data_IF_671703125505
#
_entry.id   IF_671703125505
#
_cell.length_a   1.000
_cell.length_b   1.000
_cell.length_c   1.000
_cell.angle_alpha   90.00
_cell.angle_beta   90.00
_cell.angle_gamma   90.00
#
_symmetry.space_group_name_H-M   'P 1'
#
loop_
_entity.id
_entity.type
_entity.pdbx_description
1 polymer ?
2 polymer ?
3 water ?
#
# COMPACT_ATOMS: atom_id res chain seq x y z
N UNK A 2 -3.09 -18.86 16.68
CA UNK A 2 -4.26 -18.81 15.79
C UNK A 2 -5.41 -17.89 16.32
N UNK A 3 -5.20 -16.56 16.26
CA UNK A 3 -6.27 -15.64 16.67
C UNK A 3 -7.35 -15.54 15.59
N UNK A 4 -8.61 -15.42 16.02
CA UNK A 4 -9.76 -15.33 15.12
C UNK A 4 -10.51 -14.00 15.25
N UNK A 5 -11.35 -13.72 14.25
CA UNK A 5 -12.17 -12.53 14.25
C UNK A 5 -13.57 -12.83 13.74
N UNK A 6 -14.55 -12.17 14.36
CA UNK A 6 -15.97 -12.27 14.08
C UNK A 6 -16.52 -10.86 13.82
N UNK A 7 -17.50 -10.75 12.90
CA UNK A 7 -18.24 -9.50 12.65
C UNK A 7 -19.73 -9.83 12.61
N UNK A 8 -20.50 -9.30 13.61
CA UNK A 8 -21.94 -9.60 13.75
C UNK A 8 -22.85 -8.35 13.71
N UNK A 9 -23.66 -8.20 12.64
CA UNK A 9 -23.79 -9.07 11.45
C UNK A 9 -22.66 -8.82 10.41
N UNK A 10 -22.47 -9.75 9.46
CA UNK A 10 -21.45 -9.61 8.41
C UNK A 10 -22.03 -9.41 7.00
N UNK A 11 -23.31 -9.79 6.79
CA UNK A 11 -23.97 -9.67 5.49
C UNK A 11 -25.26 -8.82 5.49
N UNK A 12 -25.63 -8.33 4.31
CA UNK A 12 -26.79 -7.48 4.07
C UNK A 12 -26.74 -6.15 4.78
N UNK A 13 -25.58 -5.53 4.83
CA UNK A 13 -25.41 -4.27 5.54
C UNK A 13 -25.91 -3.04 4.79
N UNK A 14 -26.09 -1.96 5.56
CA UNK A 14 -26.55 -0.64 5.12
C UNK A 14 -25.48 0.38 5.52
N UNK A 15 -25.47 1.58 4.88
CA UNK A 15 -24.51 2.62 5.26
C UNK A 15 -24.91 3.22 6.62
N UNK A 16 -24.20 2.81 7.65
CA UNK A 16 -24.47 3.30 9.00
C UNK A 16 -24.76 2.20 10.00
N UNK A 17 -24.85 0.95 9.52
CA UNK A 17 -25.08 -0.24 10.33
C UNK A 17 -24.00 -0.40 11.42
N UNK A 18 -24.46 -0.68 12.65
CA UNK A 18 -23.54 -0.91 13.74
C UNK A 18 -23.33 -2.42 13.80
N UNK A 19 -22.05 -2.84 13.77
CA UNK A 19 -21.66 -4.25 13.78
C UNK A 19 -20.84 -4.56 15.00
N UNK A 20 -20.94 -5.81 15.49
CA UNK A 20 -20.18 -6.24 16.65
C UNK A 20 -18.90 -6.92 16.17
N UNK A 21 -17.75 -6.29 16.44
CA UNK A 21 -16.45 -6.80 16.04
C UNK A 21 -15.87 -7.49 17.25
N UNK A 22 -15.59 -8.80 17.09
CA UNK A 22 -15.05 -9.65 18.15
C UNK A 22 -13.76 -10.38 17.73
N UNK A 23 -12.78 -10.36 18.63
CA UNK A 23 -11.50 -11.03 18.47
C UNK A 23 -11.32 -12.07 19.56
N UNK A 24 -10.84 -13.27 19.20
CA UNK A 24 -10.64 -14.40 20.10
C UNK A 24 -9.29 -15.04 19.79
N UNK A 25 -8.50 -15.28 20.84
CA UNK A 25 -7.19 -15.87 20.68
C UNK A 25 -6.08 -14.86 20.46
N UNK A 26 -6.38 -13.60 20.79
CA UNK A 26 -5.46 -12.47 20.67
C UNK A 26 -4.45 -12.51 21.83
N UNK A 27 -3.41 -11.65 21.77
CA UNK A 27 -2.42 -11.57 22.84
C UNK A 27 -2.93 -10.66 23.95
N UNK A 28 -3.02 -11.17 25.18
CA UNK A 28 -3.53 -10.40 26.33
C UNK A 28 -2.77 -9.06 26.51
N UNK A 29 -3.51 -7.99 26.79
CA UNK A 29 -2.96 -6.64 27.02
C UNK A 29 -2.52 -5.87 25.78
N UNK A 30 -2.60 -6.51 24.61
CA UNK A 30 -2.21 -5.94 23.30
C UNK A 30 -3.40 -5.15 22.69
N UNK A 31 -3.10 -3.93 22.16
CA UNK A 31 -4.08 -3.06 21.49
C UNK A 31 -4.21 -3.47 20.03
N UNK A 32 -5.46 -3.46 19.51
CA UNK A 32 -5.81 -3.80 18.15
C UNK A 32 -6.71 -2.74 17.56
N UNK A 33 -6.32 -2.26 16.39
CA UNK A 33 -7.05 -1.25 15.68
C UNK A 33 -8.09 -1.96 14.84
N UNK A 34 -9.35 -1.62 15.12
CA UNK A 34 -10.52 -2.17 14.44
C UNK A 34 -10.94 -1.13 13.43
N UNK A 35 -10.82 -1.52 12.15
CA UNK A 35 -11.13 -0.64 11.02
C UNK A 35 -11.76 -1.34 9.83
N UNK A 36 -12.52 -0.57 9.05
CA UNK A 36 -13.04 -1.01 7.77
C UNK A 36 -11.95 -0.77 6.69
N UNK A 37 -11.59 -1.86 6.00
CA UNK A 37 -10.58 -1.88 4.97
C UNK A 37 -11.17 -2.33 3.70
N UNK A 38 -10.43 -2.10 2.62
CA UNK A 38 -10.81 -2.54 1.29
C UNK A 38 -9.57 -2.67 0.40
N UNK A 39 -9.52 -3.75 -0.40
CA UNK A 39 -8.47 -4.00 -1.37
C UNK A 39 -8.96 -3.35 -2.66
N UNK A 40 -8.55 -2.09 -2.90
CA UNK A 40 -8.93 -1.18 -4.01
C UNK A 40 -8.14 -1.45 -5.30
N UNK A 41 -7.01 -2.15 -5.18
CA UNK A 41 -6.16 -2.53 -6.31
C UNK A 41 -5.18 -3.58 -5.83
N UNK A 42 -4.47 -4.28 -6.78
CA UNK A 42 -3.47 -5.30 -6.45
C UNK A 42 -2.38 -4.69 -5.56
N UNK A 43 -2.29 -5.19 -4.33
CA UNK A 43 -1.36 -4.73 -3.30
C UNK A 43 -1.70 -3.40 -2.63
N UNK A 44 -2.91 -2.86 -2.89
CA UNK A 44 -3.40 -1.58 -2.35
C UNK A 44 -4.56 -1.81 -1.39
N UNK A 45 -4.40 -1.35 -0.14
CA UNK A 45 -5.41 -1.44 0.90
C UNK A 45 -5.67 -0.06 1.46
N UNK A 46 -6.93 0.35 1.43
CA UNK A 46 -7.33 1.66 1.91
C UNK A 46 -8.21 1.47 3.11
N UNK A 47 -8.02 2.30 4.14
CA UNK A 47 -8.83 2.26 5.34
C UNK A 47 -9.80 3.44 5.41
N UNK A 48 -10.87 3.26 6.19
CA UNK A 48 -11.86 4.30 6.48
C UNK A 48 -11.32 5.00 7.73
N UNK A 49 -10.83 6.25 7.59
CA UNK A 49 -10.26 6.94 8.77
C UNK A 49 -11.28 7.45 9.76
N UNK A 50 -12.57 7.46 9.36
CA UNK A 50 -13.66 8.02 10.16
C UNK A 50 -14.20 7.16 11.29
N UNK A 51 -14.31 5.85 11.05
CA UNK A 51 -14.89 5.00 12.08
C UNK A 51 -13.93 3.91 12.37
N UNK A 52 -13.27 4.03 13.50
CA UNK A 52 -12.27 3.08 13.95
C UNK A 52 -12.04 3.32 15.42
N UNK A 53 -11.67 2.27 16.13
CA UNK A 53 -11.52 2.20 17.56
C UNK A 53 -10.32 1.31 17.92
N UNK A 54 -9.64 1.60 19.06
CA UNK A 54 -8.56 0.73 19.53
C UNK A 54 -9.12 0.04 20.77
N UNK A 55 -9.24 -1.28 20.67
CA UNK A 55 -9.77 -2.15 21.72
C UNK A 55 -8.57 -2.95 22.26
N UNK A 56 -8.52 -3.15 23.59
CA UNK A 56 -7.43 -3.88 24.25
C UNK A 56 -7.96 -5.22 24.72
N UNK A 57 -7.21 -6.29 24.41
CA UNK A 57 -7.58 -7.66 24.73
C UNK A 57 -7.52 -7.95 26.23
N UNK A 58 -8.50 -8.71 26.72
CA UNK A 58 -8.58 -9.15 28.11
C UNK A 58 -7.59 -10.31 28.36
N UNK A 59 -7.57 -10.85 29.62
CA UNK A 59 -6.68 -11.96 30.01
C UNK A 59 -6.90 -13.21 29.16
N UNK A 60 -8.16 -13.50 28.81
CA UNK A 60 -8.51 -14.66 27.98
C UNK A 60 -8.12 -14.56 26.48
N UNK A 61 -7.65 -13.39 26.05
CA UNK A 61 -7.23 -13.15 24.68
C UNK A 61 -8.36 -12.70 23.76
N UNK A 62 -9.45 -12.15 24.34
CA UNK A 62 -10.61 -11.65 23.61
C UNK A 62 -10.82 -10.14 23.81
N UNK A 63 -11.40 -9.51 22.80
CA UNK A 63 -11.73 -8.10 22.72
C UNK A 63 -13.03 -7.97 21.92
N UNK A 64 -13.79 -6.91 22.18
CA UNK A 64 -15.07 -6.68 21.55
C UNK A 64 -15.33 -5.19 21.45
N UNK A 65 -15.89 -4.77 20.32
CA UNK A 65 -16.24 -3.37 20.08
C UNK A 65 -17.34 -3.31 19.04
N UNK A 66 -17.92 -2.13 18.90
CA UNK A 66 -18.94 -1.84 17.92
C UNK A 66 -18.23 -1.09 16.81
N UNK A 67 -18.75 -1.22 15.57
CA UNK A 67 -18.18 -0.50 14.45
C UNK A 67 -19.29 -0.01 13.51
N UNK A 68 -19.23 1.26 13.15
CA UNK A 68 -20.19 1.82 12.20
C UNK A 68 -19.62 1.61 10.78
N UNK A 69 -20.23 0.71 10.02
CA UNK A 69 -19.79 0.39 8.67
C UNK A 69 -20.35 1.34 7.63
N UNK A 70 -19.53 1.68 6.63
CA UNK A 70 -19.91 2.55 5.52
C UNK A 70 -19.92 1.77 4.23
N UNK A 71 -20.87 2.06 3.37
CA UNK A 71 -20.97 1.41 2.07
C UNK A 71 -19.94 2.12 1.20
N UNK A 72 -19.87 3.43 1.33
CA UNK A 72 -18.96 4.30 0.61
C UNK A 72 -18.16 5.16 1.58
N UNK A 73 -16.84 5.22 1.36
CA UNK A 73 -15.93 6.03 2.15
C UNK A 73 -14.75 6.52 1.35
N UNK A 74 -14.16 7.63 1.83
CA UNK A 74 -12.96 8.20 1.24
C UNK A 74 -11.80 7.41 1.87
N UNK A 75 -11.12 6.63 1.04
CA UNK A 75 -9.99 5.78 1.44
C UNK A 75 -8.61 6.40 1.53
N UNK A 76 -7.85 5.98 2.57
CA UNK A 76 -6.47 6.40 2.89
C UNK A 76 -5.51 5.22 2.94
N UNK A 77 -4.24 5.49 2.61
CA UNK A 77 -3.22 4.46 2.64
C UNK A 77 -2.36 4.64 3.88
N UNK A 78 -1.51 3.62 4.18
CA UNK A 78 -0.62 3.57 5.35
C UNK A 78 0.07 4.90 5.69
N UNK A 79 0.45 5.70 4.69
CA UNK A 79 1.22 6.91 4.93
C UNK A 79 0.42 8.21 4.95
N UNK A 80 -0.90 8.08 4.87
CA UNK A 80 -1.84 9.18 4.91
C UNK A 80 -2.19 9.77 3.56
N UNK A 81 -1.90 9.00 2.49
CA UNK A 81 -2.16 9.31 1.09
C UNK A 81 -3.62 9.05 0.86
N UNK A 82 -4.31 10.02 0.24
CA UNK A 82 -5.70 9.95 -0.14
C UNK A 82 -5.75 9.02 -1.37
N UNK A 83 -6.43 7.88 -1.27
CA UNK A 83 -6.57 7.00 -2.44
C UNK A 83 -7.70 7.55 -3.33
N UNK A 84 -8.86 7.77 -2.70
CA UNK A 84 -10.09 8.24 -3.30
C UNK A 84 -11.29 7.47 -2.79
N UNK A 85 -12.45 7.60 -3.45
CA UNK A 85 -13.68 6.94 -3.00
C UNK A 85 -13.64 5.42 -3.14
N UNK A 86 -14.01 4.73 -2.06
CA UNK A 86 -14.13 3.30 -2.01
C UNK A 86 -15.63 3.01 -1.93
N UNK A 87 -16.15 2.17 -2.85
CA UNK A 87 -17.55 1.74 -2.90
C UNK A 87 -17.57 0.25 -2.53
N UNK A 88 -18.21 -0.11 -1.40
CA UNK A 88 -18.22 -1.51 -0.94
C UNK A 88 -19.17 -2.47 -1.66
N UNK A 89 -20.00 -1.94 -2.59
CA UNK A 89 -20.90 -2.76 -3.42
C UNK A 89 -20.06 -3.50 -4.49
N UNK A 90 -18.89 -2.94 -4.85
CA UNK A 90 -17.99 -3.48 -5.87
C UNK A 90 -16.62 -3.85 -5.34
N UNK A 91 -16.09 -3.07 -4.37
CA UNK A 91 -14.78 -3.35 -3.79
C UNK A 91 -14.91 -4.39 -2.70
N UNK A 92 -13.84 -5.16 -2.50
CA UNK A 92 -13.76 -6.23 -1.51
C UNK A 92 -13.48 -5.63 -0.10
N UNK A 93 -14.57 -5.26 0.61
CA UNK A 93 -14.53 -4.68 1.94
C UNK A 93 -14.55 -5.66 3.06
N UNK A 94 -13.69 -5.44 4.02
CA UNK A 94 -13.58 -6.23 5.22
C UNK A 94 -13.36 -5.37 6.47
N UNK A 95 -13.47 -5.98 7.63
CA UNK A 95 -13.26 -5.36 8.93
C UNK A 95 -12.05 -6.08 9.47
N UNK A 96 -11.09 -5.34 9.99
CA UNK A 96 -9.86 -5.95 10.50
C UNK A 96 -9.44 -5.48 11.87
N UNK A 97 -8.79 -6.36 12.62
CA UNK A 97 -8.20 -6.16 13.95
C UNK A 97 -6.71 -6.32 13.75
N UNK A 98 -5.94 -5.27 14.03
CA UNK A 98 -4.51 -5.30 13.83
C UNK A 98 -3.70 -4.67 14.93
N UNK A 99 -2.66 -5.40 15.38
CA UNK A 99 -1.72 -4.90 16.39
C UNK A 99 -0.64 -4.06 15.72
N UNK A 100 0.09 -3.28 16.53
CA UNK A 100 1.21 -2.41 16.13
C UNK A 100 2.27 -3.13 15.28
N UNK A 101 2.44 -4.45 15.49
CA UNK A 101 3.40 -5.26 14.75
C UNK A 101 2.97 -5.28 13.28
N UNK A 102 1.79 -5.85 13.06
CA UNK A 102 1.18 -6.02 11.74
C UNK A 102 0.19 -7.16 11.82
N UNK A 103 0.48 -8.11 12.74
CA UNK A 103 -0.27 -9.35 13.07
C UNK A 103 -1.74 -9.19 13.50
N UNK A 104 -2.27 -10.28 14.04
CA UNK A 104 -3.67 -10.37 14.42
C UNK A 104 -4.42 -11.23 13.43
N UNK A 105 -5.75 -11.38 13.59
CA UNK A 105 -6.49 -12.30 12.70
C UNK A 105 -6.64 -11.85 11.24
N UNK A 106 -7.16 -12.76 10.41
CA UNK A 106 -7.44 -12.49 9.01
C UNK A 106 -8.73 -11.66 9.02
N UNK A 107 -8.76 -10.64 8.16
CA UNK A 107 -9.90 -9.73 8.05
C UNK A 107 -11.17 -10.47 7.73
N UNK A 108 -12.29 -10.00 8.26
CA UNK A 108 -13.60 -10.61 8.05
C UNK A 108 -14.29 -9.79 6.98
N UNK A 109 -14.61 -10.46 5.86
CA UNK A 109 -15.30 -9.92 4.70
C UNK A 109 -16.70 -9.45 5.08
N UNK A 110 -17.10 -8.27 4.58
CA UNK A 110 -18.41 -7.66 4.82
C UNK A 110 -19.07 -7.35 3.49
N UNK A 111 -20.36 -7.65 3.38
CA UNK A 111 -21.18 -7.47 2.19
C UNK A 111 -22.44 -6.67 2.50
N UNK A 112 -22.78 -5.78 1.55
CA UNK A 112 -23.91 -4.85 1.62
C UNK A 112 -25.01 -5.29 0.65
N UNK B 3 -12.75 -18.72 -8.26
CA UNK B 3 -11.44 -19.19 -8.69
C UNK B 3 -10.53 -19.56 -7.52
N UNK B 4 -9.72 -20.61 -7.71
CA UNK B 4 -8.80 -21.10 -6.69
C UNK B 4 -7.33 -21.03 -7.13
N UNK B 5 -6.43 -21.13 -6.15
CA UNK B 5 -4.99 -21.12 -6.38
C UNK B 5 -4.30 -22.14 -5.50
N UNK B 6 -3.32 -22.87 -6.04
CA UNK B 6 -2.55 -23.86 -5.28
C UNK B 6 -1.08 -23.77 -5.67
N UNK B 7 -0.18 -23.72 -4.66
CA UNK B 7 1.28 -23.59 -4.78
C UNK B 7 1.93 -24.90 -4.32
N UNK B 8 2.63 -25.58 -5.24
CA UNK B 8 3.25 -26.88 -4.95
C UNK B 8 4.78 -26.93 -5.18
N UNK B 9 5.58 -27.07 -4.09
CA UNK B 9 5.18 -27.16 -2.67
C UNK B 9 4.88 -25.79 -2.04
N UNK B 10 4.34 -25.80 -0.79
CA UNK B 10 3.98 -24.58 -0.06
C UNK B 10 4.71 -24.38 1.25
N UNK B 11 5.04 -25.47 1.97
CA UNK B 11 5.69 -25.45 3.29
C UNK B 11 7.18 -25.85 3.27
N UNK B 12 7.94 -25.39 4.28
CA UNK B 12 9.35 -25.66 4.47
C UNK B 12 10.20 -25.46 3.23
N UNK B 13 10.23 -24.21 2.71
CA UNK B 13 10.95 -23.84 1.50
C UNK B 13 12.40 -23.33 1.72
N UNK B 14 13.15 -23.13 0.62
CA UNK B 14 14.54 -22.65 0.63
C UNK B 14 14.65 -21.46 -0.34
N UNK B 15 15.70 -20.62 -0.20
CA UNK B 15 15.87 -19.49 -1.11
C UNK B 15 16.33 -20.00 -2.47
N UNK B 16 15.41 -20.04 -3.42
CA UNK B 16 15.68 -20.50 -4.78
C UNK B 16 14.82 -21.65 -5.24
N UNK B 17 13.96 -22.16 -4.32
CA UNK B 17 13.02 -23.25 -4.57
C UNK B 17 12.08 -22.91 -5.73
N UNK B 18 11.91 -23.85 -6.64
CA UNK B 18 10.98 -23.67 -7.75
C UNK B 18 9.66 -24.29 -7.29
N UNK B 19 8.58 -23.50 -7.36
CA UNK B 19 7.25 -23.93 -6.94
C UNK B 19 6.30 -23.92 -8.12
N UNK B 20 5.31 -24.82 -8.11
CA UNK B 20 4.32 -24.89 -9.16
C UNK B 20 3.09 -24.07 -8.74
N UNK B 21 2.86 -22.97 -9.45
CA UNK B 21 1.74 -22.08 -9.17
C UNK B 21 0.64 -22.45 -10.15
N UNK B 22 -0.52 -22.85 -9.62
CA UNK B 22 -1.69 -23.29 -10.38
C UNK B 22 -2.95 -22.54 -10.00
N UNK B 23 -3.69 -22.14 -11.02
CA UNK B 23 -4.96 -21.45 -10.92
C UNK B 23 -6.06 -22.27 -11.56
N UNK B 24 -7.21 -22.40 -10.89
CA UNK B 24 -8.35 -23.17 -11.36
C UNK B 24 -9.62 -22.36 -11.14
N UNK B 25 -10.46 -22.28 -12.15
CA UNK B 25 -11.71 -21.52 -12.09
C UNK B 25 -11.55 -20.07 -12.48
N UNK B 26 -10.43 -19.75 -13.16
CA UNK B 26 -10.11 -18.41 -13.64
C UNK B 26 -10.93 -18.11 -14.91
N UNK B 27 -10.91 -16.85 -15.37
CA UNK B 27 -11.62 -16.46 -16.58
C UNK B 27 -10.78 -16.78 -17.80
N UNK B 28 -11.32 -17.60 -18.73
CA UNK B 28 -10.62 -17.99 -19.96
C UNK B 28 -10.08 -16.77 -20.76
N UNK B 29 -8.84 -16.88 -21.24
CA UNK B 29 -8.16 -15.85 -22.02
C UNK B 29 -7.63 -14.65 -21.27
N UNK B 30 -7.89 -14.60 -19.93
CA UNK B 30 -7.46 -13.52 -19.03
C UNK B 30 -6.04 -13.78 -18.52
N UNK B 31 -5.20 -12.72 -18.52
CA UNK B 31 -3.81 -12.74 -18.01
C UNK B 31 -3.81 -12.50 -16.50
N UNK B 32 -2.95 -13.25 -15.78
CA UNK B 32 -2.77 -13.17 -14.33
C UNK B 32 -1.30 -13.06 -13.99
N UNK B 33 -0.97 -12.07 -13.17
CA UNK B 33 0.39 -11.84 -12.70
C UNK B 33 0.63 -12.69 -11.49
N UNK B 34 1.59 -13.58 -11.61
CA UNK B 34 2.01 -14.52 -10.57
C UNK B 34 3.25 -13.94 -9.93
N UNK B 35 3.12 -13.57 -8.63
CA UNK B 35 4.19 -12.95 -7.87
C UNK B 35 4.23 -13.33 -6.42
N UNK B 36 5.45 -13.24 -5.82
CA UNK B 36 5.68 -13.40 -4.39
C UNK B 36 5.40 -12.03 -3.72
N UNK B 37 4.47 -12.05 -2.76
CA UNK B 37 4.04 -10.88 -2.01
C UNK B 37 4.28 -11.12 -0.58
N UNK B 38 4.25 -10.06 0.22
CA UNK B 38 4.40 -10.17 1.66
C UNK B 38 3.79 -8.98 2.36
N UNK B 39 3.06 -9.23 3.47
CA UNK B 39 2.50 -8.17 4.29
C UNK B 39 3.65 -7.71 5.24
N UNK B 40 4.22 -6.57 4.91
CA UNK B 40 5.33 -6.00 5.64
C UNK B 40 4.90 -5.09 6.76
N UNK B 41 3.64 -4.64 6.73
CA UNK B 41 3.05 -3.79 7.77
C UNK B 41 1.53 -3.72 7.53
N UNK B 42 0.75 -3.23 8.53
CA UNK B 42 -0.71 -3.09 8.41
C UNK B 42 -1.06 -2.21 7.19
N UNK B 43 -1.72 -2.81 6.22
CA UNK B 43 -2.11 -2.17 4.96
C UNK B 43 -1.00 -2.02 3.92
N UNK B 44 0.19 -2.60 4.18
CA UNK B 44 1.37 -2.52 3.31
C UNK B 44 1.71 -3.90 2.72
N UNK B 45 1.73 -3.99 1.40
CA UNK B 45 2.07 -5.20 0.64
C UNK B 45 3.17 -4.88 -0.33
N UNK B 46 4.28 -5.63 -0.22
CA UNK B 46 5.41 -5.43 -1.09
C UNK B 46 5.57 -6.66 -1.96
N UNK B 47 5.91 -6.45 -3.24
CA UNK B 47 6.12 -7.52 -4.19
C UNK B 47 7.61 -7.70 -4.49
N UNK B 48 7.96 -8.92 -4.94
CA UNK B 48 9.31 -9.27 -5.38
C UNK B 48 9.30 -8.95 -6.87
N UNK B 49 9.99 -7.87 -7.30
CA UNK B 49 9.97 -7.52 -8.73
C UNK B 49 10.82 -8.42 -9.62
N UNK B 50 11.68 -9.25 -9.00
CA UNK B 50 12.62 -10.09 -9.72
C UNK B 50 12.09 -11.38 -10.33
N UNK B 51 11.17 -12.06 -9.61
CA UNK B 51 10.68 -13.34 -10.13
C UNK B 51 9.19 -13.24 -10.21
N UNK B 52 8.71 -13.01 -11.44
CA UNK B 52 7.30 -12.87 -11.78
C UNK B 52 7.06 -13.20 -13.23
N UNK B 53 5.87 -13.71 -13.50
CA UNK B 53 5.45 -14.19 -14.79
C UNK B 53 3.97 -13.86 -15.02
N UNK B 54 3.59 -13.63 -16.28
CA UNK B 54 2.18 -13.43 -16.64
C UNK B 54 1.77 -14.71 -17.39
N UNK B 55 0.83 -15.44 -16.80
CA UNK B 55 0.30 -16.68 -17.33
C UNK B 55 -1.13 -16.41 -17.80
N UNK B 56 -1.52 -16.97 -18.95
CA UNK B 56 -2.85 -16.79 -19.54
C UNK B 56 -3.64 -18.08 -19.40
N UNK B 57 -4.88 -17.95 -18.88
CA UNK B 57 -5.79 -19.07 -18.62
C UNK B 57 -6.31 -19.74 -19.89
N UNK B 58 -6.50 -21.08 -19.86
CA UNK B 58 -7.02 -21.87 -20.98
C UNK B 58 -8.56 -21.78 -21.13
N UNK B 59 -9.11 -22.38 -22.21
CA UNK B 59 -10.55 -22.37 -22.52
C UNK B 59 -11.41 -22.94 -21.39
N UNK B 60 -10.98 -24.04 -20.77
CA UNK B 60 -11.67 -24.72 -19.66
C UNK B 60 -11.71 -23.84 -18.39
N UNK B 61 -10.59 -23.16 -18.11
CA UNK B 61 -10.42 -22.29 -16.96
C UNK B 61 -9.32 -22.79 -16.05
N UNK B 62 -8.06 -22.71 -16.53
CA UNK B 62 -6.85 -23.15 -15.82
C UNK B 62 -5.58 -22.46 -16.34
N UNK B 63 -4.59 -22.27 -15.45
CA UNK B 63 -3.28 -21.72 -15.77
C UNK B 63 -2.25 -22.35 -14.84
N UNK B 64 -1.00 -22.46 -15.31
CA UNK B 64 0.07 -23.06 -14.53
C UNK B 64 1.38 -22.43 -14.92
N UNK B 65 2.24 -22.21 -13.92
CA UNK B 65 3.59 -21.66 -14.11
C UNK B 65 4.48 -22.09 -12.96
N UNK B 66 5.78 -21.89 -13.14
CA UNK B 66 6.78 -22.16 -12.13
C UNK B 66 7.14 -20.81 -11.55
N UNK B 67 7.55 -20.80 -10.27
CA UNK B 67 7.97 -19.57 -9.61
C UNK B 67 9.17 -19.83 -8.71
N UNK B 68 10.21 -18.99 -8.84
CA UNK B 68 11.39 -19.09 -7.99
C UNK B 68 11.14 -18.24 -6.76
N UNK B 69 10.94 -18.89 -5.62
CA UNK B 69 10.67 -18.22 -4.35
C UNK B 69 11.96 -17.78 -3.64
N UNK B 70 11.93 -16.61 -3.01
CA UNK B 70 13.05 -16.05 -2.28
C UNK B 70 12.68 -15.84 -0.84
N UNK B 71 13.47 -16.37 0.08
CA UNK B 71 13.28 -16.22 1.52
C UNK B 71 13.45 -14.73 1.88
N UNK B 72 14.36 -14.03 1.17
CA UNK B 72 14.66 -12.60 1.35
C UNK B 72 14.67 -11.88 -0.02
N UNK B 73 14.02 -10.72 -0.10
CA UNK B 73 13.95 -9.90 -1.30
C UNK B 73 13.75 -8.45 -1.00
N UNK B 74 14.15 -7.60 -1.97
CA UNK B 74 13.97 -6.16 -1.88
C UNK B 74 12.55 -5.88 -2.38
N UNK B 75 11.68 -5.46 -1.45
CA UNK B 75 10.27 -5.17 -1.70
C UNK B 75 9.91 -3.80 -2.26
N UNK B 76 8.93 -3.81 -3.21
CA UNK B 76 8.35 -2.66 -3.90
C UNK B 76 6.85 -2.55 -3.68
N UNK B 77 6.34 -1.31 -3.71
CA UNK B 77 4.89 -1.08 -3.54
C UNK B 77 4.27 -0.80 -4.89
N UNK B 78 2.91 -0.81 -4.96
CA UNK B 78 2.10 -0.59 -6.16
C UNK B 78 2.59 0.52 -7.09
N UNK B 79 3.14 1.61 -6.53
CA UNK B 79 3.56 2.75 -7.34
C UNK B 79 5.06 2.83 -7.67
N UNK B 80 5.79 1.77 -7.31
CA UNK B 80 7.21 1.60 -7.58
C UNK B 80 8.14 2.14 -6.51
N UNK B 81 7.58 2.35 -5.31
CA UNK B 81 8.26 2.84 -4.12
C UNK B 81 9.01 1.65 -3.54
N UNK B 82 10.33 1.83 -3.24
CA UNK B 82 11.01 0.75 -2.58
C UNK B 82 10.68 0.79 -1.11
N UNK B 83 10.23 -0.34 -0.62
CA UNK B 83 9.88 -0.48 0.80
C UNK B 83 11.15 -0.74 1.61
N UNK B 84 11.91 -1.75 1.16
CA UNK B 84 13.14 -2.23 1.76
C UNK B 84 13.18 -3.75 1.77
N UNK B 85 14.11 -4.34 2.54
CA UNK B 85 14.25 -5.79 2.60
C UNK B 85 13.07 -6.48 3.28
N UNK B 86 12.55 -7.51 2.63
CA UNK B 86 11.51 -8.37 3.13
C UNK B 86 12.16 -9.70 3.47
N UNK B 87 11.95 -10.18 4.71
CA UNK B 87 12.44 -11.47 5.19
C UNK B 87 11.20 -12.36 5.40
N UNK B 88 11.09 -13.48 4.66
CA UNK B 88 9.92 -14.35 4.75
C UNK B 88 9.84 -15.29 5.96
N UNK B 89 10.89 -15.33 6.79
CA UNK B 89 10.93 -16.11 8.02
C UNK B 89 10.04 -15.43 9.09
N UNK B 90 9.87 -14.09 8.96
CA UNK B 90 9.09 -13.26 9.89
C UNK B 90 7.89 -12.57 9.24
N UNK B 91 8.03 -12.16 7.97
CA UNK B 91 6.93 -11.50 7.26
C UNK B 91 5.98 -12.54 6.69
N UNK B 92 4.71 -12.15 6.51
CA UNK B 92 3.66 -13.04 6.01
C UNK B 92 3.72 -13.13 4.47
N UNK B 93 4.53 -14.07 3.97
CA UNK B 93 4.72 -14.24 2.53
C UNK B 93 3.74 -15.15 1.83
N UNK B 94 3.16 -14.66 0.73
CA UNK B 94 2.21 -15.39 -0.11
C UNK B 94 2.64 -15.35 -1.59
N UNK B 95 2.00 -16.19 -2.42
CA UNK B 95 2.16 -16.21 -3.88
C UNK B 95 0.77 -15.86 -4.35
N UNK B 96 0.67 -14.90 -5.27
CA UNK B 96 -0.63 -14.45 -5.76
C UNK B 96 -0.77 -14.40 -7.27
N UNK B 97 -2.02 -14.66 -7.75
CA UNK B 97 -2.45 -14.62 -9.16
C UNK B 97 -3.45 -13.50 -9.24
N UNK B 98 -3.14 -12.46 -10.02
CA UNK B 98 -4.00 -11.29 -10.13
C UNK B 98 -4.19 -10.78 -11.53
N UNK B 99 -5.46 -10.45 -11.86
CA UNK B 99 -5.90 -9.86 -13.12
C UNK B 99 -5.56 -8.35 -13.08
N UNK B 100 -5.64 -7.68 -14.25
CA UNK B 100 -5.36 -6.24 -14.38
C UNK B 100 -6.17 -5.36 -13.44
N UNK B 101 -7.43 -5.72 -13.20
CA UNK B 101 -8.31 -4.96 -12.31
C UNK B 101 -7.99 -5.17 -10.83
N UNK B 102 -7.62 -6.39 -10.45
CA UNK B 102 -7.28 -6.77 -9.09
C UNK B 102 -7.71 -8.17 -8.73
N UNK B 103 -8.96 -8.50 -9.12
CA UNK B 103 -9.67 -9.77 -8.93
C UNK B 103 -8.82 -10.99 -9.32
N UNK B 104 -9.17 -12.12 -8.72
CA UNK B 104 -8.48 -13.39 -8.90
C UNK B 104 -8.56 -14.15 -7.60
N UNK B 105 -7.98 -15.37 -7.48
CA UNK B 105 -8.08 -16.09 -6.21
C UNK B 105 -7.37 -15.39 -5.04
N UNK B 106 -7.61 -15.91 -3.83
CA UNK B 106 -6.95 -15.43 -2.63
C UNK B 106 -5.52 -16.01 -2.68
N UNK B 107 -4.56 -15.18 -2.30
CA UNK B 107 -3.15 -15.56 -2.27
C UNK B 107 -2.91 -16.78 -1.41
N UNK B 108 -1.95 -17.61 -1.82
CA UNK B 108 -1.59 -18.84 -1.13
C UNK B 108 -0.36 -18.55 -0.31
N UNK B 109 -0.49 -18.72 1.02
CA UNK B 109 0.57 -18.50 2.00
C UNK B 109 1.69 -19.50 1.80
N UNK B 110 2.95 -19.03 1.91
CA UNK B 110 4.18 -19.82 1.75
C UNK B 110 5.05 -19.66 2.99
N UNK B 111 5.67 -20.76 3.44
CA UNK B 111 6.52 -20.79 4.63
C UNK B 111 7.90 -21.39 4.34
N UNK B 112 8.95 -20.79 4.95
CA UNK B 112 10.34 -21.19 4.77
C UNK B 112 10.92 -21.85 6.02
N UNK B 113 11.73 -22.90 5.80
CA UNK B 113 12.44 -23.66 6.83
C UNK B 113 13.59 -22.82 7.39
N UNK B 114 13.92 -22.97 8.71
CA UNK B 114 15.01 -22.23 9.38
C UNK B 114 15.52 -22.99 10.59
N UNK C 8 -13.17 22.86 1.95
CA UNK C 8 -14.50 23.40 2.29
C UNK C 8 -15.57 22.33 2.30
N UNK C 9 -15.76 21.70 3.47
CA UNK C 9 -16.75 20.66 3.67
C UNK C 9 -17.54 20.95 4.97
N UNK C 10 -18.88 20.89 4.90
CA UNK C 10 -19.80 21.13 6.01
C UNK C 10 -19.77 19.90 6.92
N UNK C 11 -18.93 19.98 7.98
CA UNK C 11 -18.71 18.87 8.93
C UNK C 11 -19.11 19.29 10.32
N UNK C 12 -19.62 18.32 11.10
CA UNK C 12 -20.00 18.49 12.51
C UNK C 12 -18.75 18.98 13.28
N UNK C 13 -18.84 20.15 13.96
CA UNK C 13 -17.66 20.64 14.70
C UNK C 13 -17.22 19.72 15.86
N UNK C 14 -18.17 18.91 16.43
CA UNK C 14 -17.90 17.98 17.53
C UNK C 14 -16.99 16.86 17.07
N UNK C 15 -17.20 16.42 15.80
CA UNK C 15 -16.41 15.42 15.06
C UNK C 15 -14.95 15.89 14.87
N UNK C 16 -14.75 17.16 14.47
CA UNK C 16 -13.45 17.80 14.28
C UNK C 16 -12.69 17.85 15.64
N UNK C 17 -13.35 18.28 16.74
CA UNK C 17 -12.80 18.32 18.10
C UNK C 17 -12.31 16.92 18.52
N UNK C 18 -13.12 15.86 18.25
CA UNK C 18 -12.81 14.45 18.53
C UNK C 18 -11.51 14.01 17.80
N UNK C 19 -11.44 14.16 16.46
CA UNK C 19 -10.25 13.85 15.66
C UNK C 19 -9.05 14.66 16.13
N UNK C 20 -9.27 15.91 16.60
CA UNK C 20 -8.19 16.74 17.13
C UNK C 20 -7.66 16.17 18.47
N UNK C 21 -8.58 15.67 19.36
CA UNK C 21 -8.19 15.04 20.63
C UNK C 21 -7.45 13.70 20.36
N UNK C 22 -7.88 12.96 19.32
CA UNK C 22 -7.32 11.69 18.86
C UNK C 22 -5.87 11.75 18.38
N UNK C 23 -5.37 12.93 17.95
CA UNK C 23 -3.97 13.14 17.57
C UNK C 23 -3.05 12.99 18.81
N UNK C 24 -3.63 12.89 20.01
CA UNK C 24 -2.92 12.75 21.27
C UNK C 24 -3.07 11.32 21.85
N UNK C 25 -3.83 10.41 21.15
CA UNK C 25 -4.07 9.03 21.61
C UNK C 25 -2.79 8.18 21.79
N UNK C 26 -2.92 7.01 22.46
CA UNK C 26 -1.82 6.11 22.72
C UNK C 26 -1.47 5.24 21.51
N UNK C 27 -2.47 4.96 20.67
CA UNK C 27 -2.38 4.14 19.47
C UNK C 27 -2.01 5.06 18.30
N UNK C 28 -0.86 4.75 17.62
CA UNK C 28 -0.34 5.46 16.43
C UNK C 28 -1.43 5.33 15.33
N UNK C 29 -2.15 4.18 15.31
CA UNK C 29 -3.25 3.90 14.40
C UNK C 29 -4.34 4.98 14.51
N UNK C 30 -4.79 5.29 15.75
CA UNK C 30 -5.79 6.32 16.07
C UNK C 30 -5.27 7.72 15.63
N UNK C 31 -4.07 8.09 16.06
CA UNK C 31 -3.41 9.35 15.72
C UNK C 31 -3.28 9.55 14.19
N UNK C 32 -2.83 8.49 13.44
CA UNK C 32 -2.67 8.49 11.97
C UNK C 32 -4.04 8.67 11.26
N UNK C 33 -5.06 7.96 11.77
CA UNK C 33 -6.43 7.96 11.26
C UNK C 33 -7.07 9.34 11.41
N UNK C 34 -6.85 9.94 12.60
CA UNK C 34 -7.33 11.27 12.94
C UNK C 34 -6.68 12.31 12.01
N UNK C 35 -5.38 12.19 11.76
CA UNK C 35 -4.66 13.11 10.89
C UNK C 35 -5.19 13.00 9.47
N UNK C 36 -5.42 11.76 8.94
CA UNK C 36 -5.97 11.54 7.59
C UNK C 36 -7.38 12.14 7.46
N UNK C 37 -8.27 11.87 8.46
CA UNK C 37 -9.64 12.37 8.55
C UNK C 37 -9.71 13.93 8.61
N UNK C 38 -8.74 14.55 9.31
CA UNK C 38 -8.72 16.01 9.37
C UNK C 38 -8.46 16.69 8.01
N UNK C 39 -7.58 16.09 7.20
CA UNK C 39 -7.28 16.56 5.86
C UNK C 39 -8.49 16.45 4.95
N UNK C 40 -9.26 15.34 5.13
CA UNK C 40 -10.49 15.03 4.41
C UNK C 40 -11.53 16.16 4.65
N UNK C 41 -11.79 16.47 5.94
CA UNK C 41 -12.64 17.54 6.45
C UNK C 41 -12.20 18.91 5.91
N UNK C 42 -10.90 19.18 5.89
CA UNK C 42 -10.35 20.42 5.34
C UNK C 42 -10.59 21.70 6.12
N UNK C 43 -10.84 21.57 7.44
CA UNK C 43 -11.05 22.70 8.36
C UNK C 43 -9.75 23.40 8.73
N UNK C 44 -9.80 24.73 8.94
CA UNK C 44 -8.63 25.52 9.34
C UNK C 44 -8.28 25.37 10.83
N UNK C 45 -9.24 24.90 11.67
CA UNK C 45 -9.05 24.70 13.12
C UNK C 45 -8.13 23.54 13.48
N UNK C 46 -7.93 22.64 12.52
CA UNK C 46 -7.08 21.48 12.65
C UNK C 46 -5.62 21.80 12.34
N UNK C 47 -5.34 22.97 11.71
CA UNK C 47 -3.98 23.41 11.30
C UNK C 47 -2.95 23.34 12.41
N UNK C 48 -3.16 24.08 13.52
CA UNK C 48 -2.20 24.06 14.64
C UNK C 48 -2.03 22.69 15.31
N UNK C 49 -3.12 21.94 15.64
CA UNK C 49 -2.92 20.57 16.20
C UNK C 49 -2.21 19.58 15.26
N UNK C 50 -2.34 19.74 13.92
CA UNK C 50 -1.72 18.90 12.91
C UNK C 50 -0.24 19.24 12.75
N UNK C 51 0.13 20.52 13.01
CA UNK C 51 1.50 21.01 12.97
C UNK C 51 2.30 20.34 14.09
N UNK C 52 1.66 20.17 15.27
CA UNK C 52 2.24 19.51 16.44
C UNK C 52 2.51 18.02 16.13
N UNK C 53 1.64 17.40 15.27
CA UNK C 53 1.70 16.01 14.85
C UNK C 53 2.83 15.73 13.83
N UNK C 54 3.35 16.78 13.17
CA UNK C 54 4.48 16.70 12.24
C UNK C 54 5.78 16.33 13.00
N UNK C 55 5.69 16.29 14.34
CA UNK C 55 6.76 16.02 15.30
C UNK C 55 6.41 14.78 16.14
N UNK C 56 5.45 13.97 15.66
CA UNK C 56 5.00 12.75 16.35
C UNK C 56 6.11 11.69 16.30
N UNK C 57 6.13 10.75 17.27
CA UNK C 57 7.13 9.69 17.24
C UNK C 57 6.94 8.63 16.14
N UNK C 58 5.80 8.63 15.46
CA UNK C 58 5.54 7.64 14.44
C UNK C 58 5.64 8.26 13.05
N UNK C 59 6.45 7.63 12.18
CA UNK C 59 6.72 8.07 10.81
C UNK C 59 5.41 8.22 9.97
N UNK C 60 4.43 7.31 10.17
CA UNK C 60 3.16 7.34 9.45
C UNK C 60 2.17 8.35 10.00
N UNK C 61 2.37 8.75 11.25
CA UNK C 61 1.54 9.84 11.78
C UNK C 61 2.08 11.14 11.14
N UNK C 62 3.42 11.39 11.23
CA UNK C 62 4.04 12.60 10.65
C UNK C 62 3.70 12.83 9.17
N UNK C 63 3.79 11.78 8.35
CA UNK C 63 3.47 11.87 6.92
C UNK C 63 1.98 12.15 6.67
N UNK C 64 1.09 11.43 7.44
CA UNK C 64 -0.36 11.61 7.34
C UNK C 64 -0.72 13.04 7.66
N UNK C 65 -0.08 13.62 8.71
CA UNK C 65 -0.29 15.02 9.10
C UNK C 65 0.20 15.96 8.01
N UNK C 66 1.33 15.63 7.38
CA UNK C 66 1.84 16.43 6.28
C UNK C 66 0.91 16.37 5.06
N UNK C 67 0.34 15.19 4.75
CA UNK C 67 -0.61 15.10 3.62
C UNK C 67 -1.87 15.90 3.86
N UNK C 68 -2.38 15.87 5.12
CA UNK C 68 -3.59 16.58 5.56
C UNK C 68 -3.41 18.10 5.41
N UNK C 69 -2.24 18.62 5.88
CA UNK C 69 -1.88 20.04 5.84
C UNK C 69 -1.82 20.59 4.44
N UNK C 70 -1.33 19.77 3.50
CA UNK C 70 -1.26 20.10 2.09
C UNK C 70 -2.65 20.14 1.48
N UNK C 71 -3.51 19.18 1.88
CA UNK C 71 -4.89 19.08 1.43
C UNK C 71 -5.64 20.32 1.89
N UNK C 72 -5.42 20.78 3.16
CA UNK C 72 -6.00 22.01 3.71
C UNK C 72 -5.58 23.27 2.89
N UNK C 73 -4.30 23.40 2.58
CA UNK C 73 -3.79 24.49 1.77
C UNK C 73 -3.51 25.76 2.53
N UNK C 74 -3.41 25.65 3.88
CA UNK C 74 -3.13 26.78 4.77
C UNK C 74 -1.62 27.12 4.74
N UNK C 75 -1.28 28.44 4.65
CA UNK C 75 0.10 28.92 4.58
C UNK C 75 0.88 28.74 5.90
N UNK C 76 0.18 28.68 7.08
CA UNK C 76 0.80 28.51 8.41
C UNK C 76 1.72 27.31 8.48
N UNK C 77 1.33 26.24 7.78
CA UNK C 77 2.03 24.96 7.67
C UNK C 77 3.36 25.02 6.87
N UNK C 78 3.62 26.11 6.10
CA UNK C 78 4.83 26.25 5.30
C UNK C 78 6.13 26.09 6.06
N UNK C 79 6.33 26.86 7.15
CA UNK C 79 7.54 26.72 7.97
C UNK C 79 7.66 25.30 8.54
N UNK C 80 6.62 24.73 9.21
CA UNK C 80 6.74 23.34 9.71
C UNK C 80 6.98 22.26 8.66
N UNK C 81 6.40 22.41 7.45
CA UNK C 81 6.57 21.45 6.35
C UNK C 81 7.99 21.46 5.75
N UNK C 82 8.66 22.64 5.78
CA UNK C 82 10.04 22.82 5.33
C UNK C 82 10.94 22.08 6.31
N UNK C 83 10.62 22.15 7.63
CA UNK C 83 11.37 21.45 8.68
C UNK C 83 11.26 19.92 8.47
N UNK C 84 10.01 19.44 8.22
CA UNK C 84 9.71 18.03 7.96
C UNK C 84 10.36 17.52 6.67
N UNK C 85 10.77 18.43 5.74
CA UNK C 85 11.46 18.06 4.50
C UNK C 85 12.86 17.52 4.82
N UNK C 86 13.34 17.79 6.04
CA UNK C 86 14.65 17.36 6.54
C UNK C 86 14.48 16.19 7.50
N UNK C 87 13.27 15.64 7.58
CA UNK C 87 12.92 14.50 8.45
C UNK C 87 13.76 13.28 8.13
N UNK C 88 14.05 12.50 9.17
CA UNK C 88 14.82 11.25 9.06
C UNK C 88 14.18 10.18 8.14
N UNK C 89 12.83 10.23 7.98
CA UNK C 89 12.12 9.25 7.21
C UNK C 89 11.78 9.72 5.82
N UNK C 90 12.04 8.84 4.83
CA UNK C 90 11.81 9.00 3.42
C UNK C 90 10.34 9.34 3.09
N UNK C 91 9.36 8.57 3.63
CA UNK C 91 7.92 8.79 3.41
C UNK C 91 7.46 10.16 3.92
N UNK C 92 7.95 10.57 5.13
CA UNK C 92 7.68 11.88 5.75
C UNK C 92 8.21 13.01 4.82
N UNK C 93 9.45 12.85 4.30
CA UNK C 93 10.07 13.82 3.38
C UNK C 93 9.26 13.92 2.08
N UNK C 94 8.84 12.76 1.49
CA UNK C 94 8.00 12.72 0.30
C UNK C 94 6.62 13.44 0.57
N UNK C 95 6.00 13.20 1.74
CA UNK C 95 4.73 13.81 2.14
C UNK C 95 4.82 15.33 2.19
N UNK C 96 5.89 15.82 2.85
CA UNK C 96 6.22 17.24 3.03
C UNK C 96 6.41 17.92 1.71
N UNK C 97 7.21 17.30 0.80
CA UNK C 97 7.46 17.80 -0.56
C UNK C 97 6.13 18.04 -1.30
N UNK C 98 5.23 17.02 -1.29
CA UNK C 98 3.91 17.05 -1.92
C UNK C 98 3.01 18.12 -1.30
N UNK C 99 2.89 18.13 0.03
CA UNK C 99 2.10 19.10 0.78
C UNK C 99 2.49 20.55 0.47
N UNK C 100 3.80 20.83 0.34
CA UNK C 100 4.34 22.15 -0.01
C UNK C 100 3.92 22.54 -1.42
N UNK C 101 3.91 21.55 -2.34
CA UNK C 101 3.44 21.72 -3.71
C UNK C 101 1.95 21.97 -3.83
N UNK C 102 1.16 21.53 -2.83
CA UNK C 102 -0.29 21.66 -2.73
C UNK C 102 -0.65 23.03 -2.12
N UNK C 103 0.39 23.88 -1.89
CA UNK C 103 0.26 25.23 -1.34
C UNK C 103 0.87 26.34 -2.26
N UNK C 104 2.19 26.54 -2.22
CA UNK C 104 2.90 27.55 -3.01
C UNK C 104 2.57 28.98 -2.63
N UNK D 9 27.55 -0.48 -8.92
CA UNK D 9 26.73 -1.69 -9.04
C UNK D 9 27.24 -2.65 -10.14
N UNK D 10 27.40 -3.96 -9.77
CA UNK D 10 27.91 -5.07 -10.61
C UNK D 10 26.80 -6.15 -10.70
N UNK D 11 26.01 -6.11 -11.79
CA UNK D 11 24.85 -7.00 -11.98
C UNK D 11 24.84 -7.66 -13.37
N UNK D 12 24.38 -8.94 -13.45
CA UNK D 12 24.35 -9.72 -14.70
C UNK D 12 23.76 -8.87 -15.83
N UNK D 13 24.54 -8.63 -16.92
CA UNK D 13 24.01 -7.80 -18.01
C UNK D 13 22.80 -8.42 -18.73
N UNK D 14 22.68 -9.79 -18.71
CA UNK D 14 21.59 -10.56 -19.34
C UNK D 14 20.27 -10.25 -18.63
N UNK D 15 20.35 -10.09 -17.29
CA UNK D 15 19.25 -9.75 -16.38
C UNK D 15 18.71 -8.34 -16.70
N UNK D 16 19.61 -7.35 -16.89
CA UNK D 16 19.31 -5.96 -17.22
C UNK D 16 18.61 -5.90 -18.59
N UNK D 17 19.18 -6.60 -19.57
CA UNK D 17 18.66 -6.77 -20.93
C UNK D 17 17.19 -7.25 -20.88
N UNK D 18 16.90 -8.29 -20.09
CA UNK D 18 15.59 -8.90 -19.86
C UNK D 18 14.55 -7.89 -19.31
N UNK D 19 14.87 -7.25 -18.16
CA UNK D 19 14.04 -6.21 -17.55
C UNK D 19 13.82 -5.03 -18.50
N UNK D 20 14.81 -4.72 -19.36
CA UNK D 20 14.67 -3.65 -20.36
C UNK D 20 13.66 -4.07 -21.46
N UNK D 21 13.68 -5.36 -21.90
CA UNK D 21 12.73 -5.90 -22.89
C UNK D 21 11.31 -5.93 -22.29
N UNK D 22 11.21 -6.25 -20.98
CA UNK D 22 9.97 -6.32 -20.19
C UNK D 22 9.21 -5.02 -20.07
N UNK D 23 9.87 -3.86 -20.22
CA UNK D 23 9.24 -2.54 -20.20
C UNK D 23 8.32 -2.37 -21.45
N UNK D 24 8.40 -3.33 -22.40
CA UNK D 24 7.61 -3.33 -23.63
C UNK D 24 6.51 -4.41 -23.60
N UNK D 25 6.42 -5.19 -22.50
CA UNK D 25 5.43 -6.28 -22.35
C UNK D 25 3.96 -5.83 -22.44
N UNK D 26 3.05 -6.79 -22.59
CA UNK D 26 1.61 -6.54 -22.70
C UNK D 26 0.97 -6.28 -21.34
N UNK D 27 1.53 -6.88 -20.28
CA UNK D 27 1.07 -6.81 -18.90
C UNK D 27 1.74 -5.60 -18.24
N UNK D 28 0.90 -4.65 -17.71
CA UNK D 28 1.34 -3.44 -17.00
C UNK D 28 2.12 -3.92 -15.76
N UNK D 29 1.70 -5.07 -15.19
CA UNK D 29 2.33 -5.72 -14.05
C UNK D 29 3.81 -6.01 -14.32
N UNK D 30 4.11 -6.63 -15.49
CA UNK D 30 5.46 -6.98 -15.98
C UNK D 30 6.29 -5.68 -16.18
N UNK D 31 5.75 -4.73 -16.93
CA UNK D 31 6.36 -3.43 -17.21
C UNK D 31 6.70 -2.67 -15.92
N UNK D 32 5.74 -2.58 -14.92
CA UNK D 32 5.91 -1.92 -13.61
C UNK D 32 7.04 -2.62 -12.79
N UNK D 33 7.03 -3.97 -12.79
CA UNK D 33 7.98 -4.80 -12.06
C UNK D 33 9.39 -4.61 -12.59
N UNK D 34 9.51 -4.57 -13.95
CA UNK D 34 10.75 -4.35 -14.66
C UNK D 34 11.30 -2.97 -14.32
N UNK D 35 10.44 -1.95 -14.31
CA UNK D 35 10.85 -0.60 -13.97
C UNK D 35 11.38 -0.52 -12.53
N UNK D 36 10.68 -1.16 -11.55
CA UNK D 36 11.11 -1.20 -10.13
C UNK D 36 12.47 -1.90 -9.99
N UNK D 37 12.63 -3.09 -10.63
CA UNK D 37 13.85 -3.89 -10.67
C UNK D 37 15.06 -3.13 -11.29
N UNK D 38 14.81 -2.33 -12.34
CA UNK D 38 15.87 -1.54 -12.95
C UNK D 38 16.46 -0.47 -12.02
N UNK D 39 15.61 0.17 -11.22
CA UNK D 39 16.03 1.13 -10.21
C UNK D 39 16.87 0.49 -9.14
N UNK D 40 16.51 -0.75 -8.74
CA UNK D 40 17.18 -1.58 -7.75
C UNK D 40 18.64 -1.82 -8.22
N UNK D 41 18.79 -2.33 -9.46
CA UNK D 41 20.04 -2.59 -10.19
C UNK D 41 20.89 -1.30 -10.30
N UNK D 42 20.25 -0.18 -10.66
CA UNK D 42 20.94 1.11 -10.74
C UNK D 42 21.95 1.26 -11.88
N UNK D 43 21.73 0.54 -12.97
CA UNK D 43 22.58 0.62 -14.15
C UNK D 43 22.20 1.84 -14.99
N UNK D 44 23.19 2.44 -15.65
CA UNK D 44 22.99 3.61 -16.51
C UNK D 44 22.38 3.26 -17.87
N UNK D 45 22.52 1.99 -18.33
CA UNK D 45 21.98 1.56 -19.63
C UNK D 45 20.45 1.58 -19.68
N UNK D 46 19.81 1.42 -18.49
CA UNK D 46 18.35 1.41 -18.30
C UNK D 46 17.74 2.79 -18.37
N UNK D 47 18.55 3.87 -18.27
CA UNK D 47 18.13 5.28 -18.32
C UNK D 47 17.23 5.61 -19.49
N UNK D 48 17.72 5.45 -20.74
CA UNK D 48 16.90 5.76 -21.92
C UNK D 48 15.62 4.91 -22.05
N UNK D 49 15.65 3.56 -21.87
CA UNK D 49 14.39 2.76 -21.92
C UNK D 49 13.39 3.12 -20.81
N UNK D 50 13.85 3.61 -19.63
CA UNK D 50 13.01 4.01 -18.50
C UNK D 50 12.38 5.36 -18.75
N UNK D 51 13.07 6.23 -19.52
CA UNK D 51 12.61 7.57 -19.92
C UNK D 51 11.39 7.41 -20.84
N UNK D 52 11.44 6.40 -21.74
CA UNK D 52 10.35 6.06 -22.66
C UNK D 52 9.11 5.58 -21.87
N UNK D 53 9.33 4.93 -20.71
CA UNK D 53 8.32 4.38 -19.81
C UNK D 53 7.62 5.45 -18.98
N UNK D 54 8.22 6.64 -18.85
CA UNK D 54 7.63 7.81 -18.17
C UNK D 54 6.39 8.34 -18.97
N UNK D 55 6.16 7.76 -20.16
CA UNK D 55 5.11 8.08 -21.13
C UNK D 55 4.23 6.84 -21.37
N UNK D 56 4.32 5.82 -20.49
CA UNK D 56 3.55 4.58 -20.58
C UNK D 56 2.06 4.86 -20.33
N UNK D 57 1.17 4.01 -20.86
CA UNK D 57 -0.26 4.22 -20.64
C UNK D 57 -0.75 3.90 -19.21
N UNK D 58 0.11 3.28 -18.41
CA UNK D 58 -0.28 2.93 -17.05
C UNK D 58 0.37 3.85 -16.03
N UNK D 59 -0.47 4.45 -15.15
CA UNK D 59 -0.04 5.38 -14.11
C UNK D 59 1.03 4.78 -13.17
N UNK D 60 0.92 3.48 -12.84
CA UNK D 60 1.86 2.80 -11.95
C UNK D 60 3.16 2.36 -12.66
N UNK D 61 3.09 2.21 -14.01
CA UNK D 61 4.29 1.98 -14.80
C UNK D 61 5.10 3.34 -14.84
N UNK D 62 4.45 4.50 -15.11
CA UNK D 62 5.11 5.83 -15.16
C UNK D 62 5.77 6.24 -13.83
N UNK D 63 5.05 6.05 -12.71
CA UNK D 63 5.57 6.39 -11.37
C UNK D 63 6.75 5.49 -10.96
N UNK D 64 6.64 4.16 -11.24
CA UNK D 64 7.67 3.18 -10.94
C UNK D 64 8.94 3.54 -11.69
N UNK D 65 8.80 3.95 -12.97
CA UNK D 65 9.90 4.39 -13.82
C UNK D 65 10.51 5.67 -13.26
N UNK D 66 9.67 6.59 -12.78
CA UNK D 66 10.17 7.82 -12.18
C UNK D 66 10.92 7.53 -10.87
N UNK D 67 10.44 6.58 -10.03
CA UNK D 67 11.16 6.23 -8.80
C UNK D 67 12.52 5.61 -9.09
N UNK D 68 12.59 4.74 -10.13
CA UNK D 68 13.79 4.05 -10.58
C UNK D 68 14.85 5.05 -11.04
N UNK D 69 14.44 6.04 -11.86
CA UNK D 69 15.30 7.08 -12.43
C UNK D 69 15.94 7.94 -11.37
N UNK D 70 15.19 8.22 -10.31
CA UNK D 70 15.65 8.97 -9.16
C UNK D 70 16.66 8.18 -8.37
N UNK D 71 16.40 6.87 -8.22
CA UNK D 71 17.28 5.93 -7.52
C UNK D 71 18.60 5.85 -8.26
N UNK D 72 18.56 5.80 -9.62
CA UNK D 72 19.76 5.81 -10.49
C UNK D 72 20.61 7.08 -10.27
N UNK D 73 19.97 8.25 -10.28
CA UNK D 73 20.64 9.52 -10.04
C UNK D 73 21.33 10.11 -11.25
N UNK D 74 20.92 9.66 -12.46
CA UNK D 74 21.43 10.11 -13.74
C UNK D 74 20.76 11.44 -14.11
N UNK D 75 21.56 12.42 -14.59
CA UNK D 75 21.10 13.78 -14.96
C UNK D 75 20.34 13.86 -16.31
N UNK D 76 20.31 12.77 -17.11
CA UNK D 76 19.60 12.69 -18.39
C UNK D 76 18.10 12.74 -18.16
N UNK D 77 17.64 12.11 -17.07
CA UNK D 77 16.24 12.00 -16.64
C UNK D 77 15.64 13.33 -16.15
N UNK D 78 16.50 14.31 -15.78
CA UNK D 78 16.13 15.63 -15.24
C UNK D 78 15.05 16.36 -16.06
N UNK D 79 15.23 16.48 -17.39
CA UNK D 79 14.21 17.09 -18.23
C UNK D 79 12.94 16.22 -18.41
N UNK D 80 12.99 14.89 -18.76
CA UNK D 80 11.76 14.06 -18.78
C UNK D 80 10.95 14.03 -17.46
N UNK D 81 11.66 14.11 -16.30
CA UNK D 81 11.02 14.13 -14.97
C UNK D 81 10.24 15.42 -14.69
N UNK D 82 10.71 16.54 -15.27
CA UNK D 82 10.07 17.86 -15.17
C UNK D 82 8.76 17.81 -15.98
N UNK D 83 8.78 17.12 -17.14
CA UNK D 83 7.61 16.93 -17.98
C UNK D 83 6.55 16.10 -17.21
N UNK D 84 6.99 14.98 -16.58
CA UNK D 84 6.17 14.08 -15.78
C UNK D 84 5.60 14.78 -14.52
N UNK D 85 6.21 15.91 -14.09
CA UNK D 85 5.71 16.68 -12.95
C UNK D 85 4.37 17.33 -13.29
N UNK D 86 4.05 17.41 -14.60
CA UNK D 86 2.81 17.97 -15.15
C UNK D 86 1.85 16.86 -15.54
N UNK D 87 2.19 15.59 -15.22
CA UNK D 87 1.40 14.40 -15.51
C UNK D 87 0.00 14.48 -14.91
N UNK D 88 -0.97 13.90 -15.61
CA UNK D 88 -2.37 13.86 -15.20
C UNK D 88 -2.60 13.12 -13.86
N UNK D 89 -1.71 12.21 -13.49
CA UNK D 89 -1.87 11.43 -12.27
C UNK D 89 -1.04 11.94 -11.11
N UNK D 90 -1.70 12.04 -9.95
CA UNK D 90 -1.16 12.47 -8.67
C UNK D 90 0.07 11.67 -8.24
N UNK D 91 0.00 10.32 -8.26
CA UNK D 91 1.11 9.42 -7.89
C UNK D 91 2.34 9.63 -8.77
N UNK D 92 2.13 9.77 -10.10
CA UNK D 92 3.18 10.05 -11.09
C UNK D 92 3.87 11.39 -10.78
N UNK D 93 3.07 12.44 -10.48
CA UNK D 93 3.58 13.76 -10.11
C UNK D 93 4.40 13.69 -8.80
N UNK D 94 3.89 12.97 -7.77
CA UNK D 94 4.60 12.74 -6.51
C UNK D 94 5.95 11.98 -6.75
N UNK D 95 5.93 10.94 -7.60
CA UNK D 95 7.13 10.15 -7.98
C UNK D 95 8.22 11.02 -8.60
N UNK D 96 7.81 11.87 -9.59
CA UNK D 96 8.65 12.80 -10.34
C UNK D 96 9.28 13.79 -9.41
N UNK D 97 8.49 14.40 -8.50
CA UNK D 97 8.98 15.36 -7.51
C UNK D 97 10.10 14.75 -6.67
N UNK D 98 9.89 13.52 -6.15
CA UNK D 98 10.85 12.77 -5.33
C UNK D 98 12.11 12.42 -6.13
N UNK D 99 11.95 11.84 -7.33
CA UNK D 99 13.05 11.48 -8.23
C UNK D 99 13.96 12.68 -8.55
N UNK D 100 13.37 13.88 -8.77
CA UNK D 100 14.10 15.11 -9.04
C UNK D 100 14.92 15.51 -7.81
N UNK D 101 14.34 15.32 -6.62
CA UNK D 101 15.02 15.58 -5.36
C UNK D 101 16.16 14.62 -5.06
N UNK D 102 16.12 13.40 -5.65
CA UNK D 102 17.12 12.34 -5.53
C UNK D 102 18.27 12.56 -6.53
N UNK D 103 18.23 13.70 -7.28
CA UNK D 103 19.23 14.03 -8.30
C UNK D 103 19.88 15.41 -8.05
N UNK D 104 19.19 16.51 -8.38
CA UNK D 104 19.71 17.87 -8.19
C UNK D 104 20.91 18.21 -9.04
#
# INVERSE_FOLDING_TARGET
AAPTATVTPSSGLSDGTVVKVAGAGLQAGTAYWVAQWARVDTGVWAYNPADNSSVTADANGSASTSLTVRRSFEGFLFDGTRWGTVDCTTAACQVGLSDAAGNGPEGVAISFAAHHHHHH
AAPTATVTPSSGLSDGTVVKVAGAGLQAGTAYWVAQWARVDTGVWAYNPADNSSVTADANGSASTSLTVRRSFEGFLFDGTRWGTVDCTTAACQVGLSDAAGNGPEGVAISFAAHHHHHH
MRGSHHHHHHTDPEKVEMYIKNLQDDSYFVRRAAAAALGKIGDERAVEPLIKALKDEDRFVRSSAAYALGEIGDERAVEPLIKALKDEDWFVRRAAAVALGEIGGERVRAAMEKLAETGTGFARKVAVNYLETHKSLIS
MRGSHHHHHHTDPEKVEMYIKNLQDDSYFVRRAAAAALGKIGDERAVEPLIKALKDEDRFVRSSAAYALGEIGDERAVEPLIKALKDEDWFVRRAAAVALGEIGGERVRAAMEKLAETGTGFARKVAVNYLETHKSLIS
#
